data_IF_542501438275
#
_entry.id   IF_542501438275
#
_cell.length_a   1.000
_cell.length_b   1.000
_cell.length_c   1.000
_cell.angle_alpha   90.00
_cell.angle_beta   90.00
_cell.angle_gamma   90.00
#
_symmetry.space_group_name_H-M   'P 1'
#
loop_
_entity.id
_entity.type
_entity.pdbx_description
1 polymer ?
#
# COMPACT_ATOMS: atom_id res chain seq x y z
N UNK A 1 26.91 20.88 -19.72
CA UNK A 1 27.95 21.02 -18.98
C UNK A 1 28.47 19.80 -17.61
N UNK A 2 28.54 19.16 -18.35
CA UNK A 2 29.06 17.66 -17.32
C UNK A 2 29.31 17.95 -16.07
N UNK A 3 28.73 17.36 -15.43
CA UNK A 3 28.48 17.75 -13.84
C UNK A 3 29.37 16.50 -12.86
N UNK A 4 30.25 16.23 -12.85
CA UNK A 4 31.22 15.12 -12.11
C UNK A 4 30.71 14.12 -11.25
N UNK A 5 29.57 12.86 -11.47
CA UNK A 5 29.44 12.70 -9.96
C UNK A 5 30.60 12.15 -9.35
N UNK A 6 30.20 12.83 -7.86
CA UNK A 6 31.35 12.70 -7.10
C UNK A 6 30.82 11.91 -5.59
N UNK A 7 30.72 9.99 -5.77
CA UNK A 7 30.15 9.96 -4.86
C UNK A 7 31.89 9.20 -4.04
N UNK A 8 31.41 10.13 -3.09
CA UNK A 8 32.41 9.85 -1.78
C UNK A 8 31.50 9.25 -0.62
N UNK A 9 31.42 8.12 -0.12
CA UNK A 9 30.59 7.93 0.65
C UNK A 9 30.36 8.80 1.96
N UNK A 10 28.97 8.84 2.42
CA UNK A 10 28.29 9.77 3.41
C UNK A 10 29.27 9.55 4.44
N UNK A 11 29.37 8.22 4.85
CA UNK A 11 29.75 7.13 6.42
C UNK A 11 30.98 6.66 5.84
N UNK A 12 32.06 6.45 6.50
CA UNK A 12 32.88 5.58 6.50
C UNK A 12 32.61 4.45 7.36
N UNK A 13 31.98 3.39 6.72
CA UNK A 13 31.33 2.05 7.48
C UNK A 13 32.46 1.43 8.63
N UNK A 14 32.48 0.72 9.06
CA UNK A 14 33.65 -0.04 9.78
C UNK A 14 33.89 -1.79 9.07
N UNK A 15 33.12 -2.03 7.95
CA UNK A 15 33.11 -2.99 7.57
C UNK A 15 32.68 -3.07 5.87
N UNK A 16 32.58 -3.84 5.02
CA UNK A 16 32.36 -3.85 3.33
C UNK A 16 31.14 -4.03 3.03
N UNK A 17 30.22 -4.36 4.66
CA UNK A 17 28.67 -4.91 4.19
C UNK A 17 27.98 -3.70 4.49
N UNK A 18 27.54 -2.36 4.39
CA UNK A 18 26.86 -1.46 4.78
C UNK A 18 25.17 -1.90 4.58
N UNK A 19 24.62 -1.08 5.45
CA UNK A 19 23.15 -1.66 5.17
C UNK A 19 22.24 0.05 5.67
N UNK A 20 22.14 1.02 4.61
CA UNK A 20 21.28 2.21 5.17
C UNK A 20 19.72 1.94 5.07
N UNK A 21 19.19 2.42 5.86
CA UNK A 21 17.47 2.94 5.45
C UNK A 21 17.20 4.24 5.56
N UNK A 22 16.88 4.47 4.23
CA UNK A 22 16.39 6.17 3.89
C UNK A 22 15.28 6.10 4.02
N UNK A 23 15.29 7.78 4.38
CA UNK A 23 13.54 8.01 4.55
C UNK A 23 13.70 9.61 3.99
N UNK A 24 12.64 10.02 2.89
CA UNK A 24 12.79 11.02 2.15
C UNK A 24 12.92 11.97 3.19
N UNK A 25 11.94 12.37 4.50
CA UNK A 25 11.87 13.11 6.09
C UNK A 25 11.97 13.33 6.59
N UNK A 26 12.44 11.96 7.05
CA UNK A 26 12.66 11.30 8.88
C UNK A 26 14.27 11.20 8.89
N UNK A 27 14.53 10.23 9.80
CA UNK A 27 16.01 10.73 10.18
C UNK A 27 16.63 9.01 9.66
N UNK A 28 17.77 9.12 8.72
CA UNK A 28 18.08 7.57 8.43
C UNK A 28 19.09 6.57 9.69
N UNK A 29 18.96 5.45 9.39
CA UNK A 29 19.66 4.86 10.06
C UNK A 29 20.77 3.74 9.28
N UNK A 30 22.28 3.64 9.87
CA UNK A 30 23.23 3.36 9.16
C UNK A 30 23.89 1.96 10.63
N UNK A 31 23.80 0.80 9.59
CA UNK A 31 23.91 -0.10 9.80
C UNK A 31 25.69 -1.07 9.01
N UNK A 32 26.47 -1.72 9.59
CA UNK A 32 27.18 -2.69 8.97
C UNK A 32 27.43 -4.03 9.78
N UNK A 33 27.41 -4.81 8.14
CA UNK A 33 27.28 -6.57 8.82
C UNK A 33 29.09 -7.21 8.69
N UNK A 34 29.32 -8.30 9.48
CA UNK A 34 30.54 -8.28 9.19
C UNK A 34 31.03 -9.81 8.21
N UNK A 35 29.72 -10.07 7.45
CA UNK A 35 29.63 -10.95 6.03
C UNK A 35 28.43 -10.48 5.54
N UNK A 36 28.78 -10.77 4.19
CA UNK A 36 27.78 -10.52 2.82
C UNK A 36 26.69 -11.41 3.26
N UNK A 37 26.40 -12.89 3.63
CA UNK A 37 25.67 -13.16 4.38
C UNK A 37 24.77 -12.70 5.76
N UNK A 38 25.45 -12.17 6.44
CA UNK A 38 24.54 -11.75 7.12
C UNK A 38 24.09 -10.00 6.98
N UNK A 39 24.44 -9.07 6.00
CA UNK A 39 23.98 -8.55 4.93
C UNK A 39 22.77 -8.51 4.43
N UNK A 40 22.88 -10.03 3.44
CA UNK A 40 21.98 -10.42 2.94
C UNK A 40 20.64 -10.78 3.61
N UNK A 41 20.60 -11.84 4.87
CA UNK A 41 19.38 -11.76 5.68
C UNK A 41 18.61 -10.55 6.00
N UNK A 42 19.51 -9.94 6.63
CA UNK A 42 18.83 -8.55 6.94
C UNK A 42 18.85 -7.41 6.46
N UNK A 43 18.69 -7.66 4.75
CA UNK A 43 18.36 -6.68 4.05
C UNK A 43 16.72 -7.22 3.70
N UNK A 44 16.72 -8.71 3.59
CA UNK A 44 15.86 -9.50 3.52
C UNK A 44 14.42 -9.22 4.73
N UNK A 45 14.88 -9.07 5.83
CA UNK A 45 14.14 -9.05 7.16
C UNK A 45 13.64 -7.57 6.93
N UNK A 46 14.71 -6.60 6.90
CA UNK A 46 14.03 -5.33 6.71
C UNK A 46 13.56 -4.62 5.65
N UNK A 47 13.45 -5.51 4.03
CA UNK A 47 12.59 -5.11 3.44
C UNK A 47 10.65 -5.76 3.34
N UNK A 48 11.13 -7.01 4.45
CA UNK A 48 9.63 -7.23 4.81
C UNK A 48 9.33 -6.27 6.32
N UNK A 49 10.25 -5.91 7.05
CA UNK A 49 9.74 -4.38 7.58
C UNK A 49 8.92 -3.83 7.41
N UNK A 50 9.67 -2.84 5.92
CA UNK A 50 8.85 -1.83 5.15
C UNK A 50 8.25 -2.22 4.80
N UNK A 51 7.47 -3.52 4.17
CA UNK A 51 6.23 -3.78 3.48
C UNK A 51 5.44 -3.62 4.33
N UNK A 52 5.39 -4.07 5.39
CA UNK A 52 4.34 -4.47 6.47
C UNK A 52 4.20 -3.22 7.01
N UNK A 53 4.88 -2.45 7.56
CA UNK A 53 5.21 -0.80 7.75
C UNK A 53 4.10 -0.45 6.88
N UNK A 54 4.50 -0.46 5.50
CA UNK A 54 3.61 0.61 4.74
C UNK A 54 2.42 0.05 4.56
N UNK A 55 2.09 -1.27 4.82
CA UNK A 55 0.67 -1.70 4.47
C UNK A 55 -0.66 -1.16 5.75
N UNK A 56 -0.22 0.25 6.19
CA UNK A 56 -0.87 0.44 7.62
C UNK A 56 -2.34 0.73 7.28
N UNK A 57 -2.94 1.13 6.34
CA UNK A 57 -4.32 0.68 6.24
C UNK A 57 -4.98 -0.83 5.42
N UNK A 58 -5.88 -1.39 6.42
CA UNK A 58 -6.40 -2.17 5.79
C UNK A 58 -6.96 -2.08 4.47
N UNK A 59 -6.72 -3.33 3.21
CA UNK A 59 -7.56 -3.09 2.28
C UNK A 59 -9.22 -3.80 2.36
N UNK A 60 -9.36 -4.24 3.42
CA UNK A 60 -10.45 -4.38 3.34
C UNK A 60 -11.74 -3.07 4.48
N UNK A 61 -10.79 -2.23 4.53
CA UNK A 61 -11.59 -1.24 5.45
C UNK A 61 -12.89 -0.59 4.75
N UNK A 62 -14.12 -1.15 4.78
CA UNK A 62 -15.26 -0.40 4.55
C UNK A 62 -15.55 0.91 4.09
N UNK A 63 -14.61 1.74 5.18
CA UNK A 63 -15.68 2.91 5.11
C UNK A 63 -14.26 4.23 5.13
N UNK A 64 -13.75 4.02 6.41
CA UNK A 64 -12.40 4.64 6.99
C UNK A 64 -11.07 5.47 5.90
N UNK A 65 -10.97 3.84 5.45
CA UNK A 65 -9.11 3.33 4.32
C UNK A 65 -9.71 4.02 3.24
N UNK A 66 -10.89 3.58 2.25
CA UNK A 66 -11.47 4.34 1.26
C UNK A 66 -11.71 5.76 1.17
N UNK A 67 -12.00 6.46 2.50
CA UNK A 67 -12.75 7.43 2.45
C UNK A 67 -11.09 8.87 2.81
N UNK A 68 -10.28 8.03 3.27
CA UNK A 68 -9.08 9.30 3.70
C UNK A 68 -8.70 8.86 2.47
N UNK A 69 -7.80 7.51 1.92
CA UNK A 69 -7.36 7.52 0.57
C UNK A 69 -7.66 8.49 -0.70
N UNK A 70 -9.16 8.21 -0.75
CA UNK A 70 -9.53 9.53 -1.97
C UNK A 70 -9.27 10.65 -1.03
N UNK A 71 -9.59 11.07 0.00
CA UNK A 71 -9.19 12.82 0.63
C UNK A 71 -7.77 13.10 0.46
N UNK A 72 -7.22 12.10 0.31
CA UNK A 72 -5.83 12.76 -0.12
C UNK A 72 -5.53 12.70 -1.31
N UNK A 73 -5.88 11.36 -1.94
CA UNK A 73 -5.86 11.96 -3.17
C UNK A 73 -7.03 13.33 -4.08
N UNK A 74 -7.63 13.79 -3.54
CA UNK A 74 -8.67 14.81 -3.89
C UNK A 74 -7.53 16.17 -3.50
N UNK A 75 -7.47 16.20 -2.31
CA UNK A 75 -6.79 17.29 -2.17
C UNK A 75 -5.09 17.48 -3.07
N UNK A 76 -4.13 16.12 -2.66
CA UNK A 76 -2.95 16.63 -4.14
C UNK A 76 -3.77 16.90 -5.43
N UNK A 77 -4.93 16.50 -6.05
CA UNK A 77 -5.37 16.76 -7.15
C UNK A 77 -5.84 18.15 -7.23
N UNK A 78 -6.24 19.14 -5.94
CA UNK A 78 -6.48 20.91 -5.74
C UNK A 78 -5.14 21.20 -5.90
N UNK A 79 -3.76 20.90 -5.73
CA UNK A 79 -2.52 21.16 -6.07
C UNK A 79 -1.87 21.19 -7.45
N UNK A 80 -2.59 20.40 -8.39
CA UNK A 80 -2.66 19.89 -9.58
C UNK A 80 -1.16 18.89 -9.41
N UNK A 81 -1.16 17.93 -8.45
CA UNK A 81 -0.33 17.03 -8.54
C UNK A 81 -1.71 15.11 -8.71
N UNK A 82 -1.44 14.68 -9.97
CA UNK A 82 -1.95 14.14 -10.70
C UNK A 82 -1.26 12.99 -10.43
N UNK A 83 -1.78 11.44 -10.31
CA UNK A 83 -1.14 9.98 -10.87
C UNK A 83 -1.05 9.47 -9.39
N UNK A 84 -0.18 8.41 -9.81
CA UNK A 84 -0.21 7.52 -8.26
C UNK A 84 1.17 8.28 -7.07
N UNK A 85 1.15 7.73 -5.99
CA UNK A 85 2.25 8.40 -5.34
C UNK A 85 2.78 7.64 -4.06
N UNK A 86 3.95 7.52 -4.16
CA UNK A 86 4.48 6.99 -3.66
C UNK A 86 4.46 6.78 -2.20
N UNK A 87 4.73 8.06 -1.89
CA UNK A 87 4.48 8.27 -0.27
C UNK A 87 3.26 7.70 0.33
N UNK A 88 2.05 7.31 -0.84
CA UNK A 88 1.17 6.77 0.39
C UNK A 88 1.24 5.25 0.87
N UNK A 89 1.86 5.49 1.57
CA UNK A 89 2.37 4.32 2.68
C UNK A 89 2.66 4.29 3.26
N UNK A 90 2.46 3.44 4.45
CA UNK A 90 2.27 3.86 6.38
C UNK A 90 0.78 4.09 6.74
N UNK A 91 0.30 4.01 7.53
CA UNK A 91 -0.67 4.53 8.36
C UNK A 91 -0.85 6.03 8.24
N UNK A 92 -2.24 6.37 8.37
CA UNK A 92 -2.70 7.76 7.91
C UNK A 92 -2.19 9.40 8.69
N UNK A 93 -1.76 8.84 9.90
CA UNK A 93 -0.35 9.65 10.54
C UNK A 93 0.39 10.07 9.37
N UNK A 94 1.06 8.95 9.28
CA UNK A 94 2.05 8.85 8.15
C UNK A 94 2.11 9.63 6.97
N UNK A 95 0.83 8.86 6.58
CA UNK A 95 0.91 9.52 5.45
C UNK A 95 0.44 10.91 5.37
N UNK A 96 -0.04 11.09 6.17
CA UNK A 96 -0.46 12.57 6.50
C UNK A 96 0.72 13.75 6.05
N UNK A 97 1.37 13.46 7.48
CA UNK A 97 3.05 13.89 7.31
C UNK A 97 3.83 13.60 6.40
N UNK A 98 3.50 12.62 5.29
CA UNK A 98 4.00 12.87 4.27
C UNK A 98 3.72 14.07 3.09
N UNK A 99 2.46 14.42 3.21
CA UNK A 99 1.44 15.07 2.74
C UNK A 99 2.41 16.43 2.97
N UNK A 100 2.02 16.57 4.69
CA UNK A 100 2.94 18.07 4.42
C UNK A 100 4.18 18.04 4.62
N UNK A 101 5.00 17.37 4.08
CA UNK A 101 6.34 16.98 4.18
C UNK A 101 6.73 17.29 2.94
N UNK A 102 5.96 16.53 1.79
CA UNK A 102 6.40 17.00 0.26
C UNK A 102 5.47 18.72 -0.07
N UNK A 103 4.68 19.23 0.55
CA UNK A 103 4.23 20.59 0.14
C UNK A 103 5.09 22.03 0.98
N UNK A 104 5.95 21.57 2.41
CA UNK A 104 6.56 22.56 3.10
C UNK A 104 8.27 22.30 3.00
N UNK A 105 8.23 20.70 2.84
CA UNK A 105 9.81 20.42 2.40
C UNK A 105 10.48 21.50 1.54
N UNK A 106 10.07 21.85 0.28
CA UNK A 106 11.15 22.51 -0.63
C UNK A 106 11.42 23.73 -0.27
N UNK A 107 10.21 24.65 0.60
CA UNK A 107 10.59 25.91 1.23
C UNK A 107 11.70 26.02 2.13
N UNK A 108 11.01 25.46 2.95
CA UNK A 108 11.80 25.39 4.06
C UNK A 108 13.29 24.62 4.16
N UNK A 109 13.56 24.07 2.95
CA UNK A 109 14.95 23.59 2.68
C UNK A 109 15.43 24.83 1.95
N UNK A 110 14.50 25.67 0.96
CA UNK A 110 15.48 26.78 0.30
C UNK A 110 15.75 28.07 1.55
N UNK A 111 15.20 28.06 2.40
CA UNK A 111 15.14 29.12 3.32
C UNK A 111 16.47 28.59 4.60
N UNK A 112 16.18 27.08 4.90
CA UNK A 112 17.52 27.12 5.77
C UNK A 112 18.87 27.04 5.27
N UNK A 113 18.86 25.90 3.69
CA UNK A 113 19.56 25.64 3.41
C UNK A 113 21.18 26.75 3.04
N UNK A 114 21.10 27.24 3.14
CA UNK A 114 22.04 29.17 2.85
C UNK A 114 22.61 29.16 4.32
N UNK A 115 21.97 28.86 5.01
CA UNK A 115 22.56 29.22 7.07
C UNK A 115 22.91 27.67 7.31
N UNK A 116 23.17 26.61 6.41
CA UNK A 116 23.67 25.48 6.91
C UNK A 116 25.50 25.66 6.91
N UNK A 117 26.13 25.58 7.54
CA UNK A 117 27.48 25.86 7.78
C UNK A 117 28.27 24.27 7.06
N UNK A 118 29.43 24.30 6.57
CA UNK A 118 30.55 22.72 6.53
C UNK A 118 30.36 22.84 5.34
N UNK A 119 30.89 21.45 5.33
CA UNK A 119 31.19 20.94 4.17
C UNK A 119 30.44 20.28 3.28
N UNK A 120 29.64 20.28 2.10
CA UNK A 120 28.77 19.62 1.92
C UNK A 120 27.98 18.12 2.35
N UNK A 121 29.10 17.15 2.96
CA UNK A 121 28.57 16.36 3.46
C UNK A 121 28.02 16.58 5.17
N UNK A 122 28.47 17.33 5.57
CA UNK A 122 27.98 17.72 6.59
C UNK A 122 26.81 19.25 7.19
N UNK A 123 26.15 19.60 5.61
CA UNK A 123 25.36 19.96 5.43
C UNK A 123 24.26 19.34 5.44
N UNK A 124 24.67 17.93 4.49
CA UNK A 124 23.43 17.20 4.10
C UNK A 124 22.73 16.59 5.57
N UNK A 125 24.09 15.93 6.22
CA UNK A 125 23.59 15.75 7.42
C UNK A 125 22.68 16.57 8.23
N UNK A 126 23.01 17.67 8.95
CA UNK A 126 22.11 18.71 9.16
C UNK A 126 20.96 18.90 8.79
N UNK A 127 20.87 18.90 7.82
CA UNK A 127 19.62 19.11 6.69
C UNK A 127 18.82 17.85 7.28
N UNK A 128 19.28 16.40 6.91
CA UNK A 128 18.54 15.41 7.57
C UNK A 128 17.98 15.41 8.99
N UNK A 129 19.06 15.68 9.83
CA UNK A 129 18.52 16.23 11.44
C UNK A 129 17.37 17.11 11.53
N UNK A 130 17.18 18.45 10.66
CA UNK A 130 16.25 19.64 10.41
C UNK A 130 14.80 18.69 10.13
N UNK A 131 15.17 17.72 8.86
CA UNK A 131 14.10 17.38 8.19
C UNK A 131 13.55 16.38 9.34
N UNK A 132 13.99 15.45 10.33
CA UNK A 132 13.19 14.64 11.08
C UNK A 132 12.47 15.24 11.80
N UNK A 133 13.13 15.78 13.01
CA UNK A 133 12.78 16.75 13.89
C UNK A 133 11.93 17.64 13.62
N UNK A 134 11.57 18.22 12.42
CA UNK A 134 9.92 18.40 11.57
C UNK A 134 9.30 17.51 11.24
N UNK A 135 9.65 16.47 10.62
CA UNK A 135 8.57 15.25 10.28
C UNK A 135 7.87 14.72 11.67
N UNK A 136 8.50 14.62 12.60
CA UNK A 136 7.84 14.32 13.93
C UNK A 136 7.05 15.36 14.83
N UNK A 137 7.42 16.46 14.51
CA UNK A 137 6.77 17.84 14.86
C UNK A 137 5.19 17.87 13.93
N UNK A 138 5.57 17.84 12.74
CA UNK A 138 3.84 17.45 11.76
C UNK A 138 3.70 16.30 12.27
N UNK A 139 4.24 15.05 12.89
CA UNK A 139 3.76 14.14 13.11
C UNK A 139 2.54 14.16 14.20
N UNK A 140 3.11 14.49 15.16
CA UNK A 140 2.50 15.10 16.45
C UNK A 140 0.90 15.71 16.47
N UNK A 141 1.30 16.49 15.26
CA UNK A 141 0.08 17.90 15.12
C UNK A 141 -1.08 16.64 14.11
N UNK A 142 -0.47 16.49 13.16
CA UNK A 142 -1.20 15.25 12.08
C UNK A 142 -2.12 14.42 12.87
N UNK A 143 -1.78 13.80 13.79
CA UNK A 143 -1.89 12.77 14.43
C UNK A 143 -3.54 13.45 15.52
N UNK A 144 -3.40 14.88 16.14
CA UNK A 144 -4.02 15.68 17.12
C UNK A 144 -5.54 15.83 16.38
N UNK A 145 -5.13 16.12 15.07
CA UNK A 145 -6.27 16.78 14.40
C UNK A 145 -6.89 15.76 13.70
N UNK A 146 -5.90 14.45 13.00
CA UNK A 146 -6.76 13.13 12.20
C UNK A 146 -7.65 12.93 13.51
N UNK A 147 -7.04 12.29 14.74
CA UNK A 147 -7.87 11.61 15.55
C UNK A 147 -9.15 12.55 16.02
N UNK A 148 -9.25 13.77 16.36
CA UNK A 148 -9.81 14.33 16.31
C UNK A 148 -11.30 14.21 15.56
N UNK A 149 -11.00 14.56 14.30
CA UNK A 149 -11.90 14.64 13.11
C UNK A 149 -12.69 13.15 13.12
N UNK A 150 -11.74 12.18 13.52
CA UNK A 150 -12.00 10.60 12.96
C UNK A 150 -12.99 10.37 13.93
N UNK A 151 -13.29 10.51 15.93
CA UNK A 151 -13.79 10.45 16.58
C UNK A 151 -15.04 11.34 16.15
N UNK A 152 -15.03 12.55 16.03
CA UNK A 152 -16.67 13.13 15.66
C UNK A 152 -17.19 12.74 14.55
N UNK A 153 -16.35 12.31 13.45
CA UNK A 153 -17.23 11.22 12.34
C UNK A 153 -17.66 9.89 12.83
N UNK A 154 -17.22 9.36 13.96
CA UNK A 154 -17.97 8.25 14.35
C UNK A 154 -18.72 8.47 15.04
N UNK A 155 -18.75 9.33 15.75
CA UNK A 155 -20.05 9.90 16.55
C UNK A 155 -21.29 10.41 15.35
N UNK A 156 -20.86 10.38 14.39
CA UNK A 156 -22.21 11.05 13.29
C UNK A 156 -22.33 10.04 12.61
N UNK A 157 -21.35 8.97 12.66
CA UNK A 157 -22.06 7.46 11.55
C UNK A 157 -23.25 7.19 12.20
N UNK A 158 -23.68 6.70 12.81
CA UNK A 158 -25.04 6.19 12.88
C UNK A 158 -26.18 6.59 12.27
N UNK A 159 -26.13 7.83 12.71
CA UNK A 159 -27.08 8.91 12.25
C UNK A 159 -27.25 8.64 10.71
N UNK A 160 -26.11 9.23 9.89
CA UNK A 160 -25.88 8.85 8.98
C UNK A 160 -26.04 7.56 8.35
N UNK A 161 -25.91 6.30 8.49
CA UNK A 161 -26.11 5.32 8.21
C UNK A 161 -27.62 5.20 8.08
N UNK A 162 -28.30 5.91 9.16
CA UNK A 162 -29.83 5.70 9.32
C UNK A 162 -30.60 6.14 8.14
N UNK A 163 -29.93 7.69 7.88
CA UNK A 163 -30.31 8.46 6.50
C UNK A 163 -30.17 7.51 5.50
N UNK A 164 -29.10 7.21 5.02
CA UNK A 164 -28.54 6.61 3.97
C UNK A 164 -29.54 5.24 3.71
N UNK A 165 -29.86 3.88 5.13
CA UNK A 165 -30.72 3.57 4.32
C UNK A 165 -32.13 3.51 4.46
N UNK A 166 -32.45 4.40 5.00
CA UNK A 166 -33.92 5.04 4.82
C UNK A 166 -34.27 5.71 3.28
N UNK A 167 -32.86 6.82 2.78
CA UNK A 167 -33.24 7.11 1.60
C UNK A 167 -32.61 6.83 0.76
N UNK A 168 -32.42 5.47 0.49
CA UNK A 168 -31.02 5.06 -0.38
C UNK A 168 -31.78 5.19 -1.83
N UNK A 169 -32.77 4.88 -2.09
CA UNK A 169 -33.73 5.01 -3.77
C UNK A 169 -33.31 6.55 -4.44
N UNK A 170 -33.68 7.35 -3.09
CA UNK A 170 -33.52 8.94 -3.60
C UNK A 170 -32.42 9.15 -3.25
N UNK A 171 -31.28 8.95 -2.82
CA UNK A 171 -29.53 9.30 -3.13
C UNK A 171 -29.38 8.43 -4.19
N UNK A 172 -29.78 6.72 -4.80
CA UNK A 172 -29.34 6.50 -5.94
C UNK A 172 -30.05 7.50 -7.49
N UNK A 173 -31.36 7.66 -7.53
CA UNK A 173 -32.10 8.55 -8.20
C UNK A 173 -31.27 10.05 -8.20
N UNK A 174 -31.31 10.80 -7.23
CA UNK A 174 -30.47 12.00 -6.77
C UNK A 174 -28.88 11.84 -7.92
N UNK A 175 -28.25 10.86 -7.86
CA UNK A 175 -27.03 10.21 -7.93
C UNK A 175 -26.57 10.01 -9.57
N UNK A 176 -27.92 9.36 -10.42
CA UNK A 176 -27.82 9.18 -11.56
C UNK A 176 -28.34 10.19 -12.36
N UNK A 177 -29.12 11.30 -11.69
CA UNK A 177 -29.62 12.22 -12.20
C UNK A 177 -28.52 13.25 -12.39
N UNK A 178 -27.68 13.95 -11.56
CA UNK A 178 -26.15 14.34 -11.49
C UNK A 178 -25.26 13.90 -12.26
N UNK A 179 -25.16 11.98 -12.16
CA UNK A 179 -23.90 11.61 -13.14
C UNK A 179 -24.91 11.73 -14.83
N UNK A 180 -26.14 11.83 -15.18
CA UNK A 180 -26.24 11.63 -16.59
C UNK A 180 -25.75 13.44 -17.07
N UNK A 181 -26.19 14.28 -16.20
CA UNK A 181 -25.90 15.87 -15.91
C UNK A 181 -24.17 15.78 -16.59
N UNK A 182 -23.33 15.35 -16.35
CA UNK A 182 -21.70 15.40 -16.22
C UNK A 182 -21.68 14.42 -17.23
N UNK A 183 -22.35 13.37 -17.96
CA UNK A 183 -22.08 12.06 -18.87
C UNK A 183 -22.44 13.33 -20.16
N UNK A 184 -23.63 14.06 -20.16
CA UNK A 184 -24.21 15.11 -21.09
C UNK A 184 -22.60 15.65 -21.77
N UNK A 185 -22.26 16.50 -20.93
CA UNK A 185 -21.48 17.66 -21.11
C UNK A 185 -19.70 16.85 -21.04
N UNK A 186 -19.03 15.77 -20.59
CA UNK A 186 -18.00 15.41 -20.48
C UNK A 186 -17.76 14.05 -21.29
N UNK A 187 -18.76 13.36 -21.33
CA UNK A 187 -18.68 12.09 -22.31
C UNK A 187 -17.85 11.98 -23.67
N UNK A 188 -18.00 12.81 -24.32
CA UNK A 188 -17.69 13.15 -25.84
C UNK A 188 -16.37 12.85 -25.80
N UNK A 189 -16.10 14.31 -25.17
CA UNK A 189 -14.44 14.21 -24.97
C UNK A 189 -13.61 13.57 -24.54
N UNK A 190 -14.08 12.91 -23.03
CA UNK A 190 -13.82 11.46 -22.19
C UNK A 190 -13.69 10.42 -23.61
N UNK A 191 -14.69 10.26 -24.05
CA UNK A 191 -14.82 8.97 -24.87
C UNK A 191 -13.04 9.17 -26.11
N UNK A 192 -13.08 10.17 -26.54
CA UNK A 192 -11.67 10.70 -27.58
C UNK A 192 -11.05 10.50 -26.66
N UNK A 193 -10.86 10.94 -25.82
CA UNK A 193 -9.32 11.15 -25.00
C UNK A 193 -8.93 9.57 -24.57
N UNK A 194 -9.97 8.93 -24.30
CA UNK A 194 -9.90 7.06 -23.71
C UNK A 194 -9.20 6.84 -24.92
N UNK A 195 -9.83 6.33 -26.11
CA UNK A 195 -9.58 6.04 -27.52
C UNK A 195 -8.03 6.11 -28.02
N UNK A 196 -7.76 7.61 -28.35
CA UNK A 196 -7.16 8.04 -28.60
C UNK A 196 -5.50 7.57 -27.94
N UNK A 197 -5.78 7.85 -26.42
CA UNK A 197 -4.63 8.04 -25.28
C UNK A 197 -4.52 7.32 -24.55
N UNK A 198 -5.64 6.88 -24.46
CA UNK A 198 -5.14 5.58 -23.50
C UNK A 198 -5.42 4.09 -23.87
N UNK A 199 -6.98 3.70 -24.74
CA UNK A 199 -6.60 2.33 -24.88
C UNK A 199 -5.41 1.77 -25.91
N UNK A 200 -4.75 2.82 -26.47
CA UNK A 200 -3.75 2.20 -27.34
C UNK A 200 -2.10 1.05 -26.50
N UNK A 201 -2.63 1.68 -25.33
CA UNK A 201 -1.29 1.41 -24.16
C UNK A 201 -2.31 0.34 -23.07
N UNK A 202 -3.28 0.08 -23.01
CA UNK A 202 -3.92 -0.73 -22.13
C UNK A 202 -2.66 -1.91 -22.41
N UNK A 203 -2.94 -3.08 -23.30
CA UNK A 203 -2.35 -4.06 -23.95
C UNK A 203 -1.07 -3.90 -23.15
N UNK A 204 -0.31 -3.13 -23.70
CA UNK A 204 1.46 -3.36 -22.59
C UNK A 204 1.55 -2.64 -21.43
N UNK A 205 0.53 -1.90 -20.69
CA UNK A 205 0.44 -2.07 -19.73
C UNK A 205 0.30 -2.91 -18.26
N UNK A 206 -0.92 -3.60 -18.88
CA UNK A 206 -1.04 -4.94 -18.82
C UNK A 206 -0.72 -6.03 -18.69
N UNK A 207 0.50 -6.42 -19.69
CA UNK A 207 1.12 -7.49 -20.01
C UNK A 207 2.52 -7.01 -19.14
N UNK A 208 2.89 -5.94 -19.03
CA UNK A 208 4.15 -5.67 -18.01
C UNK A 208 4.11 -5.46 -16.57
N UNK A 209 2.27 -5.79 -16.41
CA UNK A 209 2.02 -5.84 -15.03
C UNK A 209 2.00 -7.71 -14.60
N UNK A 210 1.50 -8.15 -15.61
CA UNK A 210 0.99 -9.71 -15.35
C UNK A 210 2.28 -10.76 -15.40
N UNK A 211 2.86 -10.27 -16.02
CA UNK A 211 4.47 -11.08 -16.20
C UNK A 211 4.87 -11.68 -15.12
N UNK A 212 5.44 -10.37 -14.29
CA UNK A 212 6.18 -10.58 -12.97
C UNK A 212 5.00 -10.56 -11.69
N UNK A 213 3.92 -10.51 -11.73
CA UNK A 213 2.65 -10.70 -10.81
C UNK A 213 2.63 -12.04 -10.79
N UNK A 214 2.51 -13.02 -12.38
CA UNK A 214 1.81 -14.06 -12.13
C UNK A 214 2.94 -14.96 -11.76
N UNK A 215 4.31 -14.56 -12.05
CA UNK A 215 5.47 -15.67 -11.79
C UNK A 215 5.98 -15.40 -10.39
N UNK A 216 5.26 -14.06 -9.96
CA UNK A 216 5.49 -14.05 -8.06
C UNK A 216 4.63 -15.22 -7.41
N UNK A 217 3.52 -15.21 -8.21
CA UNK A 217 2.05 -16.15 -7.11
C UNK A 217 2.08 -17.51 -7.92
N UNK A 218 2.84 -18.21 -8.78
CA UNK A 218 3.46 -19.02 -9.58
C UNK A 218 4.67 -19.58 -8.05
N UNK A 219 5.30 -18.76 -8.25
CA UNK A 219 6.60 -19.08 -7.31
C UNK A 219 6.25 -19.27 -6.10
N UNK A 220 5.01 -18.46 -4.84
CA UNK A 220 3.79 -18.64 -4.26
C UNK A 220 4.09 -20.22 -3.85
N UNK A 221 3.13 -20.66 -4.92
CA UNK A 221 2.42 -21.60 -4.79
C UNK A 221 3.18 -23.07 -4.56
N UNK A 222 4.64 -22.86 -5.96
CA UNK A 222 5.54 -23.93 -5.44
C UNK A 222 6.61 -24.36 -4.36
N UNK A 223 6.42 -22.91 -3.60
CA UNK A 223 7.20 -22.36 -2.33
C UNK A 223 6.30 -23.28 -1.41
N UNK A 224 5.02 -23.31 -1.20
CA UNK A 224 3.82 -23.75 -0.55
C UNK A 224 4.04 -25.24 -0.68
N UNK A 225 3.85 -26.07 -2.50
CA UNK A 225 4.00 -26.98 -2.50
C UNK A 225 5.31 -27.62 -1.88
N UNK A 226 6.06 -27.42 -2.07
CA UNK A 226 7.56 -27.95 -1.56
C UNK A 226 7.64 -27.79 0.38
N UNK A 227 7.35 -27.10 0.40
CA UNK A 227 7.22 -26.74 1.88
C UNK A 227 6.50 -27.79 2.77
N UNK A 228 5.08 -28.12 2.40
CA UNK A 228 3.93 -29.44 2.34
C UNK A 228 4.67 -30.55 2.34
N UNK A 229 5.21 -30.97 1.23
CA UNK A 229 5.77 -32.08 0.83
C UNK A 229 7.13 -32.27 1.59
N UNK A 230 7.70 -31.42 1.87
CA UNK A 230 9.15 -31.82 3.08
C UNK A 230 8.87 -32.35 3.97
N UNK A 231 7.69 -31.21 4.84
CA UNK A 231 7.09 -31.71 6.06
C UNK A 231 6.20 -33.44 5.74
N UNK A 232 5.80 -33.54 4.93
CA UNK A 232 4.95 -34.88 4.50
C UNK A 232 6.35 -35.99 4.41
N UNK A 233 7.06 -35.28 3.72
CA UNK A 233 8.41 -36.61 4.08
C UNK A 233 9.23 -36.66 5.96
N UNK A 234 8.97 -35.60 5.99
CA UNK A 234 9.80 -35.72 7.98
C UNK A 234 8.79 -36.64 8.62
N UNK A 235 8.04 -36.78 8.12
CA UNK A 235 6.77 -37.15 9.53
C UNK A 235 6.43 -38.57 8.67
N UNK A 236 6.89 -39.38 7.42
CA UNK A 236 7.21 -40.55 7.26
C UNK A 236 8.60 -40.79 8.05
N UNK A 237 9.60 -40.01 7.68
CA UNK A 237 10.86 -40.36 8.48
C UNK A 237 11.35 -40.47 10.12
N UNK A 238 11.06 -39.62 10.98
CA UNK A 238 10.96 -39.03 11.68
C UNK A 238 10.23 -39.30 13.06
N UNK A 239 8.88 -40.04 13.22
CA UNK A 239 7.63 -40.23 14.15
C UNK A 239 6.32 -40.35 13.84
N UNK A 240 6.14 -40.50 12.78
CA UNK A 240 4.26 -39.81 12.32
C UNK A 240 3.83 -38.92 13.11
N UNK A 241 2.78 -39.41 13.76
CA UNK A 241 1.98 -38.17 13.86
C UNK A 241 2.69 -37.24 14.95
N UNK A 242 3.56 -37.47 16.31
CA UNK A 242 3.73 -36.68 17.56
C UNK A 242 4.74 -35.66 16.98
N UNK A 243 5.50 -35.86 15.80
CA UNK A 243 6.59 -34.67 15.01
C UNK A 243 5.12 -33.84 14.19
N UNK A 244 4.39 -34.23 13.94
CA UNK A 244 2.99 -32.95 12.98
C UNK A 244 3.20 -31.46 13.57
N UNK A 245 2.83 -31.57 14.85
CA UNK A 245 2.69 -30.29 15.68
C UNK A 245 4.21 -29.26 15.58
N UNK A 246 4.86 -29.90 15.84
CA UNK A 246 6.33 -29.09 15.62
C UNK A 246 6.62 -28.72 13.98
N UNK A 247 6.20 -29.32 13.06
CA UNK A 247 6.57 -29.05 11.52
C UNK A 247 4.82 -28.17 11.22
N UNK A 248 4.02 -28.01 11.97
CA UNK A 248 2.76 -27.26 11.60
C UNK A 248 2.99 -25.64 11.96
N UNK A 249 3.91 -26.11 13.11
CA UNK A 249 4.74 -24.93 13.39
C UNK A 249 4.71 -23.66 12.88
N UNK A 250 6.14 -24.60 12.41
CA UNK A 250 6.84 -24.21 11.65
C UNK A 250 6.59 -23.33 10.15
N UNK A 251 5.62 -24.45 9.49
CA UNK A 251 4.44 -24.40 8.42
C UNK A 251 3.75 -22.46 8.38
N UNK A 252 3.33 -22.51 9.48
CA UNK A 252 2.24 -21.64 10.16
C UNK A 252 2.82 -20.10 10.03
N UNK A 253 4.38 -20.23 9.83
CA UNK A 253 5.11 -19.22 9.80
C UNK A 253 5.07 -18.94 8.47
N UNK A 254 4.98 -20.05 7.42
CA UNK A 254 5.47 -19.59 5.74
C UNK A 254 5.69 -18.17 5.36
N UNK A 255 4.52 -17.38 5.31
CA UNK A 255 4.14 -16.61 5.00
C UNK A 255 5.02 -15.38 5.33
N UNK A 256 5.37 -15.72 6.44
CA UNK A 256 6.69 -14.27 7.32
C UNK A 256 7.79 -15.02 7.40
N UNK A 257 8.32 -16.17 6.08
CA UNK A 257 9.46 -17.05 6.75
C UNK A 257 10.92 -15.90 5.82
N UNK A 258 11.55 -14.91 6.27
CA UNK A 258 12.67 -13.98 5.51
C UNK A 258 13.05 -14.74 4.41
N UNK A 259 13.25 -15.70 4.44
CA UNK A 259 13.77 -15.63 3.24
C UNK A 259 13.86 -16.99 2.06
N UNK A 260 12.40 -17.50 2.22
CA UNK A 260 11.71 -18.51 1.48
C UNK A 260 10.44 -17.88 1.02
N UNK A 261 10.25 -16.49 1.53
CA UNK A 261 9.20 -15.87 0.27
C UNK A 261 9.96 -14.76 -0.61
N UNK A 262 11.10 -14.83 -0.10
CA UNK A 262 12.04 -13.30 -1.29
C UNK A 262 12.44 -14.27 -3.27
N UNK A 263 12.32 -15.60 -3.02
CA UNK A 263 11.84 -15.70 -4.19
C UNK A 263 10.65 -15.44 -4.83
N UNK A 264 9.82 -15.40 -4.27
CA UNK A 264 8.08 -14.91 -4.44
C UNK A 264 8.52 -13.62 -5.01
N UNK A 265 8.70 -13.15 -3.65
CA UNK A 265 8.80 -11.01 -3.61
C UNK A 265 9.70 -10.68 -4.94
N UNK A 266 11.32 -10.87 -5.39
CA UNK A 266 12.22 -10.78 -6.34
C UNK A 266 11.56 -11.01 -7.87
N UNK A 267 10.47 -11.90 -7.72
CA UNK A 267 9.35 -11.67 -9.32
C UNK A 267 9.20 -10.36 -9.34
N UNK A 268 8.78 -9.54 -8.60
CA UNK A 268 8.05 -8.00 -9.20
C UNK A 268 9.04 -7.65 -9.22
N UNK A 269 11.08 -7.30 -8.96
CA UNK A 269 12.13 -6.49 -9.23
C UNK A 269 11.96 -5.71 -10.81
N UNK A 270 11.65 -7.05 -11.45
CA UNK A 270 11.56 -6.42 -13.41
C UNK A 270 11.02 -5.72 -13.67
N UNK A 271 9.87 -5.25 -12.67
CA UNK A 271 8.78 -4.49 -13.43
C UNK A 271 8.79 -2.92 -13.58
N UNK A 272 8.89 -2.81 -15.02
CA UNK A 272 8.88 -1.51 -15.30
C UNK A 272 7.68 -1.36 -16.21
N UNK A 273 7.34 -0.27 -16.04
CA UNK A 273 6.64 0.42 -16.94
C UNK A 273 7.11 2.12 -17.55
N UNK A 274 8.42 1.40 -18.13
CA UNK A 274 9.57 2.60 -18.94
C UNK A 274 8.25 2.67 -20.43
N UNK A 275 8.45 3.84 -20.70
CA UNK A 275 7.85 4.72 -21.44
C UNK A 275 6.48 5.10 -21.28
N UNK A 276 5.66 4.65 -20.56
CA UNK A 276 4.07 4.93 -19.64
C UNK A 276 4.48 6.01 -18.83
N UNK A 277 5.35 5.65 -17.95
CA UNK A 277 5.36 6.45 -16.83
C UNK A 277 5.82 8.36 -17.12
N UNK A 278 6.19 8.42 -18.55
CA UNK A 278 6.49 9.75 -18.72
C UNK A 278 4.76 10.31 -19.65
N UNK A 279 4.27 9.46 -19.92
CA UNK A 279 2.97 9.34 -20.62
C UNK A 279 1.58 10.04 -19.51
N UNK A 280 1.58 8.80 -18.65
CA UNK A 280 0.46 8.44 -17.63
C UNK A 280 1.45 9.94 -16.38
N UNK A 281 2.40 10.03 -16.32
CA UNK A 281 2.35 10.41 -14.84
C UNK A 281 2.63 9.54 -13.67
N UNK A 282 3.54 8.52 -13.96
CA UNK A 282 3.16 7.61 -12.64
C UNK A 282 4.61 7.74 -12.40
N UNK A 283 4.87 8.06 -10.87
CA UNK A 283 5.65 8.51 -10.20
C UNK A 283 7.10 7.50 -9.87
N UNK A 284 6.38 6.34 -9.87
CA UNK A 284 7.00 4.77 -9.31
C UNK A 284 6.03 3.75 -9.76
N UNK A 285 7.34 2.91 -10.36
CA UNK A 285 6.28 1.10 -10.25
C UNK A 285 6.10 0.91 -8.80
N UNK A 286 6.76 1.15 -7.54
CA UNK A 286 7.26 0.70 -6.42
C UNK A 286 5.66 0.46 -5.60
N UNK A 287 4.75 1.47 -5.73
CA UNK A 287 3.12 1.26 -5.51
C UNK A 287 2.72 0.13 -5.65
N UNK A 288 2.98 -0.38 -7.33
CA UNK A 288 2.41 -1.81 -7.62
C UNK A 288 3.27 -2.80 -6.99
N UNK A 289 4.40 -2.58 -7.03
CA UNK A 289 5.77 -4.15 -7.00
C UNK A 289 5.58 -4.31 -5.14
N UNK A 290 5.13 -3.37 -4.19
CA UNK A 290 4.65 -3.81 -2.89
C UNK A 290 3.28 -4.39 -2.73
N UNK A 291 2.42 -3.79 -3.26
CA UNK A 291 0.97 -4.40 -3.64
C UNK A 291 0.67 -5.39 -3.68
N UNK A 292 1.69 -6.13 -4.98
CA UNK A 292 1.87 -7.22 -5.35
C UNK A 292 2.02 -8.22 -4.61
N UNK A 293 3.23 -7.70 -3.99
CA UNK A 293 4.14 -9.01 -2.72
C UNK A 293 2.99 -8.74 -1.54
N UNK A 294 2.68 -8.05 -1.21
CA UNK A 294 1.40 -7.92 0.05
C UNK A 294 0.33 -9.10 -0.55
N UNK A 295 0.10 -9.13 -1.69
CA UNK A 295 -1.27 -10.33 -2.46
C UNK A 295 -0.29 -11.52 -1.84
N UNK A 296 0.61 -11.65 -2.74
CA UNK A 296 1.70 -12.79 -2.60
C UNK A 296 1.75 -13.27 -0.93
N UNK A 297 1.82 -12.24 0.24
CA UNK A 297 1.96 -12.82 1.87
C UNK A 297 0.94 -13.42 1.60
N UNK A 298 -0.23 -12.25 1.01
CA UNK A 298 -1.79 -12.94 2.10
C UNK A 298 -2.27 -14.25 1.54
N UNK A 299 -2.05 -14.49 0.01
CA UNK A 299 -2.15 -15.43 -0.62
C UNK A 299 -1.58 -16.96 0.12
N UNK A 300 0.08 -16.68 0.28
CA UNK A 300 0.86 -17.95 1.37
C UNK A 300 -0.14 -18.47 2.48
N UNK A 301 -0.22 -17.04 3.19
CA UNK A 301 -1.09 -17.10 4.36
C UNK A 301 -2.32 -18.16 4.63
N UNK A 302 -2.46 -17.56 3.53
CA UNK A 302 -4.05 -18.39 3.67
C UNK A 302 -4.19 -20.13 3.11
N UNK A 303 -3.44 -19.96 2.05
CA UNK A 303 -3.04 -21.67 1.54
C UNK A 303 -2.58 -22.57 3.02
N UNK A 304 -1.93 -21.64 3.90
CA UNK A 304 -0.71 -22.53 5.23
C UNK A 304 -1.80 -22.83 5.65
N UNK A 305 -2.83 -21.42 6.35
CA UNK A 305 -4.16 -21.61 7.32
C UNK A 305 -5.30 -22.79 6.58
N UNK A 306 -5.44 -22.54 5.25
CA UNK A 306 -6.56 -23.82 4.81
C UNK A 306 -5.94 -24.95 5.48
N UNK A 307 -5.01 -24.82 5.01
CA UNK A 307 -3.92 -26.46 4.91
C UNK A 307 -3.95 -27.38 6.10
N UNK A 308 -3.65 -26.22 7.46
CA UNK A 308 -3.79 -26.36 8.89
C UNK A 308 -4.77 -26.77 9.41
N UNK A 309 -6.22 -25.91 8.74
CA UNK A 309 -7.46 -26.11 8.95
C UNK A 309 -7.98 -27.46 8.94
N UNK A 310 -7.93 -27.69 7.27
CA UNK A 310 -8.08 -29.15 6.83
C UNK A 310 -7.60 -30.21 7.56
N UNK A 311 -6.12 -30.32 7.70
CA UNK A 311 -5.13 -31.34 8.25
C UNK A 311 -5.96 -31.64 9.69
N UNK A 312 -6.44 -30.99 10.43
CA UNK A 312 -6.88 -30.54 11.84
C UNK A 312 -8.13 -31.93 11.82
N UNK A 313 -8.83 -31.20 10.74
CA UNK A 313 -9.93 -31.98 10.62
C UNK A 313 -9.76 -33.77 9.99
N UNK A 314 -8.88 -33.76 9.54
CA UNK A 314 -8.82 -35.12 8.68
C UNK A 314 -7.82 -35.78 10.36
N UNK A 315 -7.06 -35.44 11.20
CA UNK A 315 -6.73 -35.97 11.99
C UNK A 315 -7.11 -36.40 13.26
N UNK A 316 -8.27 -35.21 13.76
CA UNK A 316 -9.71 -36.13 14.48
C UNK A 316 -10.36 -37.26 14.16
N UNK A 317 -10.08 -38.33 12.98
CA UNK A 317 -10.26 -39.00 12.58
C UNK A 317 -9.35 -40.42 12.77
N UNK A 318 -8.15 -39.80 13.77
CA UNK A 318 -7.39 -41.10 13.97
C UNK A 318 -6.35 -41.87 12.86
N UNK A 319 -6.11 -40.90 12.00
CA UNK A 319 -5.56 -41.91 10.89
C UNK A 319 -4.22 -42.81 11.41
N UNK A 320 -4.20 -43.96 10.53
CA UNK A 320 -2.90 -44.27 10.39
C UNK A 320 -1.70 -43.91 10.08
N UNK A 321 -0.58 -44.35 10.00
CA UNK A 321 0.73 -43.34 9.54
C UNK A 321 0.74 -43.31 7.74
N UNK A 322 0.00 -44.40 7.36
CA UNK A 322 0.20 -44.39 5.83
C UNK A 322 -1.10 -43.84 5.57
N UNK A 323 -2.28 -43.85 6.09
CA UNK A 323 -3.64 -42.99 5.40
C UNK A 323 -3.11 -41.37 5.88
N UNK A 324 -2.17 -40.77 6.74
CA UNK A 324 -1.99 -39.59 7.44
C UNK A 324 -1.10 -39.36 6.14
N UNK A 325 0.03 -39.85 5.31
CA UNK A 325 0.75 -39.42 4.42
C UNK A 325 -0.55 -39.17 2.88
N UNK A 326 -1.45 -40.39 2.81
CA UNK A 326 -2.16 -40.29 1.79
C UNK A 326 -3.04 -38.84 2.35
N UNK A 327 -3.65 -38.58 3.04
CA UNK A 327 -4.34 -37.54 3.48
C UNK A 327 -3.76 -36.41 3.76
N UNK A 328 -2.01 -36.08 3.73
CA UNK A 328 -1.79 -34.50 3.91
C UNK A 328 -1.92 -34.49 2.21
N UNK A 329 -1.33 -35.20 1.45
CA UNK A 329 -1.10 -35.44 -0.34
C UNK A 329 -2.20 -34.92 -0.79
N UNK A 330 -3.69 -35.56 -0.39
CA UNK A 330 -5.26 -35.49 -0.93
C UNK A 330 -5.71 -33.77 -0.21
N UNK A 331 -5.12 -33.52 0.87
CA UNK A 331 -5.46 -32.11 1.64
C UNK A 331 -4.56 -30.84 0.43
N UNK A 332 -3.28 -31.14 0.16
CA UNK A 332 -2.88 -30.56 -0.45
C UNK A 332 -3.33 -30.25 -1.84
N UNK A 333 -3.49 -31.15 -2.79
CA UNK A 333 -4.30 -30.72 -3.85
C UNK A 333 -5.28 -30.34 -3.74
N UNK A 334 -6.10 -30.34 -3.04
CA UNK A 334 -7.37 -29.56 -2.88
C UNK A 334 -7.12 -28.04 -2.15
N UNK A 335 -5.81 -27.66 -1.60
CA UNK A 335 -5.39 -26.41 -1.41
C UNK A 335 -5.45 -25.71 -2.42
N UNK A 336 -4.14 -26.64 -3.46
CA UNK A 336 -3.52 -26.07 -4.49
C UNK A 336 -4.33 -25.49 -5.15
N UNK A 337 -5.65 -26.31 -5.62
CA UNK A 337 -6.92 -26.20 -6.58
C UNK A 337 -7.95 -24.64 -5.68
N UNK A 338 -8.10 -24.42 -4.26
CA UNK A 338 -8.40 -23.22 -4.18
C UNK A 338 -7.24 -22.28 -4.28
N UNK A 339 -6.35 -22.21 -4.02
CA UNK A 339 -4.78 -21.19 -4.31
C UNK A 339 -4.74 -20.92 -5.85
N UNK A 340 -5.24 -21.71 -6.76
CA UNK A 340 -5.06 -21.64 -8.19
C UNK A 340 -6.68 -21.01 -8.66
N UNK A 341 -7.59 -20.92 -8.04
CA UNK A 341 -8.52 -20.24 -8.00
C UNK A 341 -8.75 -18.42 -7.69
N UNK A 342 -8.16 -18.70 -6.43
CA UNK A 342 -7.86 -17.56 -5.49
C UNK A 342 -7.10 -16.74 -6.35
N UNK A 343 -6.44 -17.01 -6.61
CA UNK A 343 -5.03 -16.33 -7.18
C UNK A 343 -5.11 -15.88 -8.84
N UNK A 344 -6.19 -16.61 -9.41
CA UNK A 344 -6.54 -15.74 -10.48
C UNK A 344 -7.58 -14.89 -9.82
N UNK A 345 -8.24 -14.77 -8.89
CA UNK A 345 -9.37 -13.89 -8.55
C UNK A 345 -8.58 -12.72 -8.49
N UNK A 346 -7.74 -12.71 -7.88
CA UNK A 346 -6.58 -11.49 -7.24
C UNK A 346 -6.05 -11.10 -7.99
N UNK A 347 -5.48 -11.59 -8.65
CA UNK A 347 -4.58 -11.33 -10.14
C UNK A 347 -5.72 -10.41 -10.92
N UNK A 348 -6.79 -10.67 -10.87
CA UNK A 348 -7.84 -9.90 -12.29
C UNK A 348 -7.97 -9.01 -11.30
N UNK A 349 -8.37 -8.68 -9.80
CA UNK A 349 -8.53 -7.86 -9.60
C UNK A 349 -7.46 -6.20 -9.09
N UNK A 350 -6.75 -7.14 -8.60
CA UNK A 350 -4.98 -6.13 -9.01
C UNK A 350 -4.87 -5.56 -10.25
N UNK A 351 -4.87 -6.14 -11.27
CA UNK A 351 -4.85 -5.93 -12.71
C UNK A 351 -5.63 -4.60 -13.03
N UNK A 352 -6.99 -5.08 -12.83
CA UNK A 352 -7.72 -3.92 -13.18
C UNK A 352 -7.47 -2.36 -12.25
N UNK A 353 -7.58 -2.84 -10.96
CA UNK A 353 -6.98 -1.61 -10.22
C UNK A 353 -6.08 -0.82 -10.43
N UNK A 354 -4.65 -1.47 -11.18
CA UNK A 354 -3.67 -1.00 -10.93
C UNK A 354 -3.55 -0.29 -12.95
N UNK A 355 -4.47 -1.15 -13.38
CA UNK A 355 -5.06 0.05 -15.07
C UNK A 355 -5.52 1.29 -14.58
N UNK A 356 -6.99 1.22 -13.36
CA UNK A 356 -7.58 2.50 -13.04
C UNK A 356 -6.78 3.51 -12.28
N UNK A 357 -5.48 3.28 -11.61
CA UNK A 357 -4.84 3.92 -10.38
C UNK A 357 -3.65 4.25 -11.85
N UNK A 358 -3.51 3.92 -12.81
CA UNK A 358 -2.92 4.73 -13.62
C UNK A 358 -3.36 5.68 -14.77
N UNK A 359 -4.29 5.09 -15.55
CA UNK A 359 -5.29 5.77 -16.52
C UNK A 359 -6.13 6.63 -16.05
N UNK A 360 -6.96 6.91 -15.18
CA UNK A 360 -8.11 7.42 -14.36
C UNK A 360 -7.08 9.27 -14.20
N UNK A 361 -5.65 9.27 -13.11
CA UNK A 361 -5.30 10.88 -13.12
C UNK A 361 -5.24 10.95 -14.40
N UNK A 362 -4.21 10.21 -15.37
CA UNK A 362 -4.12 10.78 -16.70
C UNK A 362 -5.50 11.70 -17.30
N UNK A 363 -6.56 11.10 -17.45
CA UNK A 363 -7.86 11.29 -18.09
C UNK A 363 -8.41 12.64 -17.20
N UNK A 364 -7.97 12.46 -15.88
CA UNK A 364 -8.72 14.20 -15.20
C UNK A 364 -8.00 14.88 -15.33
N UNK A 365 -6.08 14.44 -15.38
CA UNK A 365 -5.53 16.07 -15.96
C UNK A 365 -5.85 16.42 -17.05
N UNK A 366 -5.94 15.62 -18.38
CA UNK A 366 -6.38 16.26 -19.22
C UNK A 366 -7.96 16.50 -19.93
N UNK A 367 -8.26 16.37 -18.76
CA UNK A 367 -10.17 17.05 -18.76
C UNK A 367 -10.15 18.06 -18.30
N UNK A 368 -9.26 18.30 -17.12
CA UNK A 368 -9.19 19.12 -16.06
C UNK A 368 -9.58 20.73 -16.66
N UNK A 369 -8.86 21.44 -17.67
CA UNK A 369 -9.25 22.33 -18.52
C UNK A 369 -10.96 22.65 -18.95
N UNK A 370 -11.53 21.26 -19.43
CA UNK A 370 -12.91 21.57 -19.70
C UNK A 370 -13.36 21.52 -18.61
N UNK A 371 -12.93 20.63 -17.47
CA UNK A 371 -14.30 20.68 -16.07
C UNK A 371 -14.09 21.36 -14.63
N UNK A 372 -12.72 22.29 -14.97
CA UNK A 372 -12.42 23.16 -13.09
C UNK A 372 -13.26 24.36 -14.03
N UNK A 373 -13.19 25.50 -15.39
CA UNK A 373 -13.99 25.95 -15.51
C UNK A 373 -15.49 25.95 -15.26
N UNK A 374 -15.83 24.71 -15.37
CA UNK A 374 -17.89 24.84 -15.27
C UNK A 374 -18.16 23.94 -13.74
N UNK A 375 -16.87 24.02 -13.13
CA UNK A 375 -17.45 23.86 -11.58
C UNK A 375 -17.83 24.98 -10.58
N UNK A 376 -18.43 25.64 -10.28
CA UNK A 376 -19.07 26.42 -9.34
C UNK A 376 -20.60 27.01 -9.74
N UNK A 377 -21.76 26.78 -9.28
CA UNK A 377 -22.25 26.41 -8.32
C UNK A 377 -22.89 25.30 -8.48
N UNK A 378 -22.84 24.11 -7.63
CA UNK A 378 -23.76 23.14 -7.28
C UNK A 378 -24.25 24.11 -5.80
N UNK A 379 -25.73 23.64 -5.70
CA UNK A 379 -26.00 24.82 -4.30
C UNK A 379 -25.36 24.19 -2.96
N UNK A 380 -25.83 24.87 -2.60
CA UNK A 380 -25.15 25.20 -0.70
C UNK A 380 -25.96 23.98 -0.47
N UNK A 381 -25.77 23.44 0.34
CA UNK A 381 -26.31 22.65 1.31
C UNK A 381 -26.80 23.74 2.21
N UNK A 382 -28.23 23.71 2.74
CA UNK A 382 -28.51 24.69 3.98
C UNK A 382 -27.44 24.32 4.77
N UNK A 383 -27.14 25.72 6.03
CA UNK A 383 -26.65 25.96 6.45
C UNK A 383 -27.42 25.08 7.83
N UNK A 384 -26.70 23.65 8.19
CA UNK A 384 -26.95 23.18 9.57
C UNK A 384 -26.68 24.36 10.37
N UNK A 385 -27.71 25.56 11.49
CA UNK A 385 -27.14 25.97 12.16
C UNK A 385 -26.45 25.82 13.12
N UNK A 386 -25.55 26.08 13.70
CA UNK A 386 -24.45 26.07 14.63
C UNK A 386 -25.48 26.71 16.04
N UNK A 387 -25.37 25.68 16.83
CA UNK A 387 -25.77 26.53 18.04
C UNK A 387 -24.44 27.22 18.23
N UNK A 388 -25.57 28.38 19.29
CA UNK A 388 -24.90 29.47 19.73
C UNK A 388 -24.40 29.29 20.73
N UNK A 389 -23.05 30.03 21.13
CA UNK A 389 -22.72 29.90 22.55
C UNK A 389 -23.32 30.32 23.73
N UNK A 390 -23.30 29.46 24.86
CA UNK A 390 -24.49 30.46 26.11
C UNK A 390 -23.84 31.79 26.52
N UNK A 391 -24.65 32.57 26.46
CA UNK A 391 -24.07 33.79 27.04
C UNK A 391 -23.45 33.55 28.07
N UNK A 392 -22.50 34.71 28.26
CA UNK A 392 -21.51 34.95 29.83
C UNK A 392 -22.37 35.78 30.91
N UNK A 393 -22.71 34.71 31.62
CA UNK A 393 -23.46 34.77 33.25
C UNK A 393 -22.97 35.88 33.71
N UNK A 394 -23.15 37.74 33.70
CA UNK A 394 -23.04 38.45 34.40
C UNK A 394 -23.47 37.88 35.86
N UNK A 395 -22.75 37.72 36.70
CA UNK A 395 -23.18 38.28 38.50
C UNK A 395 -22.62 39.70 37.97
N UNK A 396 -23.98 40.02 39.25
CA UNK A 396 -23.97 41.67 39.72
C UNK A 396 -23.13 41.63 40.51
N UNK A 397 -22.18 42.39 41.18
CA UNK A 397 -21.64 42.59 42.42
C UNK A 397 -22.65 42.76 43.83
N UNK A 398 -23.07 42.04 44.71
CA UNK A 398 -22.77 42.16 46.46
C UNK A 398 -22.59 41.26 47.31
#
# INVERSE_FOLDING_TARGET
>A
TTSKSGTAPILKCPTQFPLILWHPSARHYYFCMMTEAEQDKWQAILQDCIRHCNNGIPEDSKVEGPAFTDAIRMYRQSKELYGTWEMLCGNEVQILSNLVMEELGPELKAELAPRLKGKPQERQRQWIQISDAVYRMVYEQAKAHFEAVLSKLQLARPAMEATIRTDMDQIITSKEHLASKIRAFILPKAEVCVRNHVQPYIPSILEALMVPTSQGFTEVRDVFFKEVTDMNLNVINEGGADKLGEYMEKLSQLAYHPLKMQSCYEKMEPLRLDGLQQRFDVSSTSVFKQRAQIHMREQMDNAVYTFETLLHQELGKGPTKEELCKSIQRILERVLKKYDYDSSSVRKRFFREALLQITIPFLLKKLAPTCKSVSVPLPHPPSLGSPSPPAPSLHPPA
#
